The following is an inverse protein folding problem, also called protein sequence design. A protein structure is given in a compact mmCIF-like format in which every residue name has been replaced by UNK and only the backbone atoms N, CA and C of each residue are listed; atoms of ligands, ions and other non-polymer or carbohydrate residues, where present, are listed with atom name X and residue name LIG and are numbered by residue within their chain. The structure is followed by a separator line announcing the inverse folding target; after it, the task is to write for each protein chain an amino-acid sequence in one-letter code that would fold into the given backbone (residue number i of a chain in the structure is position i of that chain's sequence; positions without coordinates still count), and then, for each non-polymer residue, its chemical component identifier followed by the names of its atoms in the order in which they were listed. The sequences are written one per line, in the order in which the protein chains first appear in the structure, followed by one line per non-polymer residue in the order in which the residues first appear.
data_IF_762854006227
#
_entry.id   IF_762854006227
#
_cell.length_a   1.000
_cell.length_b   1.000
_cell.length_c   1.000
_cell.angle_alpha   90.00
_cell.angle_beta   90.00
_cell.angle_gamma   90.00
#
_symmetry.space_group_name_H-M   'P 1'
#
loop_
_entity.id
_entity.type
_entity.pdbx_description
1 polymer ?
#
# COMPACT_ATOMS: atom_id res chain seq x y z
N UNK A 1 38.47 -21.53 -40.63
CA UNK A 1 37.03 -21.73 -40.31
C UNK A 1 35.98 -20.82 -41.01
N UNK A 2 34.90 -20.64 -41.79
CA UNK A 2 34.76 -19.66 -42.46
C UNK A 2 33.86 -18.36 -41.47
N UNK A 3 34.24 -17.49 -42.05
CA UNK A 3 33.85 -16.55 -40.81
C UNK A 3 32.07 -16.67 -40.86
N UNK A 4 31.48 -17.28 -42.05
CA UNK A 4 29.70 -17.33 -41.93
C UNK A 4 29.23 -18.68 -41.26
N UNK A 5 30.25 -19.30 -40.85
CA UNK A 5 29.81 -20.48 -40.12
C UNK A 5 30.25 -20.14 -38.55
N UNK A 6 31.02 -19.37 -38.32
CA UNK A 6 30.97 -18.71 -36.47
C UNK A 6 29.88 -17.84 -36.33
N UNK A 7 29.93 -17.07 -37.17
CA UNK A 7 28.83 -16.42 -37.24
C UNK A 7 27.31 -16.75 -36.68
N UNK A 8 27.20 -17.69 -37.85
CA UNK A 8 25.97 -18.68 -37.46
C UNK A 8 26.29 -19.44 -36.38
N UNK A 9 26.95 -20.31 -35.92
CA UNK A 9 26.74 -20.79 -34.78
C UNK A 9 27.00 -19.99 -33.63
N UNK A 10 27.30 -18.50 -33.57
CA UNK A 10 27.01 -17.90 -32.37
C UNK A 10 25.93 -17.27 -32.75
N UNK A 11 25.36 -17.09 -33.50
CA UNK A 11 23.50 -16.50 -33.48
C UNK A 11 22.90 -17.89 -33.03
N UNK A 12 23.05 -19.00 -33.69
CA UNK A 12 22.28 -20.20 -33.16
C UNK A 12 22.36 -20.17 -31.61
N UNK A 13 23.85 -20.20 -31.07
CA UNK A 13 24.06 -20.55 -29.69
C UNK A 13 23.22 -19.44 -28.75
N UNK A 14 23.40 -17.79 -29.37
CA UNK A 14 23.32 -16.83 -28.84
C UNK A 14 21.25 -17.27 -28.23
N UNK A 15 20.92 -17.81 -29.61
CA UNK A 15 19.25 -17.85 -29.93
C UNK A 15 18.73 -18.41 -28.78
N UNK A 16 19.50 -20.11 -28.48
CA UNK A 16 19.06 -21.26 -28.23
C UNK A 16 18.86 -20.53 -26.39
N UNK A 17 20.05 -19.98 -26.26
CA UNK A 17 20.41 -19.21 -24.69
C UNK A 17 19.55 -18.28 -24.08
N UNK A 18 18.76 -17.65 -24.97
CA UNK A 18 17.97 -16.27 -24.77
C UNK A 18 16.56 -17.49 -24.63
N UNK A 19 16.04 -18.27 -25.45
CA UNK A 19 15.15 -18.82 -25.72
C UNK A 19 14.70 -20.14 -24.24
N UNK A 20 16.04 -20.08 -23.90
CA UNK A 20 15.90 -21.39 -22.68
C UNK A 20 15.31 -20.25 -21.15
N UNK A 21 16.20 -18.80 -20.78
CA UNK A 21 16.39 -17.91 -20.26
C UNK A 21 14.32 -17.50 -20.36
N UNK A 22 14.04 -16.77 -21.92
CA UNK A 22 12.60 -16.61 -21.52
C UNK A 22 12.00 -18.11 -21.17
N UNK A 23 11.83 -19.47 -21.77
CA UNK A 23 11.47 -20.42 -21.18
C UNK A 23 11.09 -20.82 -19.97
N UNK A 24 12.41 -20.82 -19.33
CA UNK A 24 12.78 -20.72 -18.09
C UNK A 24 11.69 -20.01 -16.85
N UNK A 25 11.77 -18.87 -17.47
CA UNK A 25 11.19 -17.28 -17.05
C UNK A 25 9.56 -17.46 -17.23
N UNK A 26 9.24 -17.67 -18.12
CA UNK A 26 7.83 -18.11 -18.42
C UNK A 26 7.40 -19.37 -17.32
N UNK A 27 7.77 -20.16 -17.46
CA UNK A 27 7.51 -21.49 -16.36
C UNK A 27 7.36 -21.41 -15.31
N UNK A 28 8.51 -20.61 -14.98
CA UNK A 28 8.34 -20.57 -13.25
C UNK A 28 7.65 -19.11 -12.92
N UNK A 29 7.28 -18.20 -13.58
CA UNK A 29 6.75 -17.10 -13.66
C UNK A 29 6.88 -16.32 -12.02
N UNK A 30 8.03 -15.73 -11.50
CA UNK A 30 8.54 -15.19 -10.34
C UNK A 30 7.77 -14.79 -10.26
N UNK A 31 7.05 -13.37 -10.36
CA UNK A 31 6.39 -11.94 -10.08
C UNK A 31 5.20 -12.85 -10.90
N UNK A 32 4.90 -13.69 -11.23
CA UNK A 32 3.11 -13.91 -10.97
C UNK A 32 2.32 -12.87 -12.25
N UNK A 33 3.91 -12.18 -13.53
CA UNK A 33 2.64 -11.83 -14.64
C UNK A 33 2.06 -12.21 -15.55
N UNK A 34 2.45 -13.73 -15.74
CA UNK A 34 1.37 -14.01 -16.71
C UNK A 34 0.24 -15.07 -15.97
N UNK A 35 -1.19 -14.66 -16.40
CA UNK A 35 -1.97 -15.53 -15.82
C UNK A 35 -2.34 -17.07 -15.70
N UNK A 36 -1.80 -17.73 -16.91
CA UNK A 36 -1.68 -18.74 -17.10
C UNK A 36 0.10 -19.00 -16.94
N UNK A 37 0.62 -20.31 -16.50
CA UNK A 37 1.72 -20.96 -16.51
C UNK A 37 2.05 -22.31 -15.84
N UNK A 38 2.26 -22.87 -16.49
CA UNK A 38 2.37 -24.93 -16.33
C UNK A 38 2.75 -24.82 -14.82
N UNK A 39 3.94 -24.06 -14.16
CA UNK A 39 4.28 -23.79 -12.86
C UNK A 39 3.59 -23.31 -11.71
N UNK A 40 2.47 -22.71 -12.09
CA UNK A 40 1.29 -21.48 -11.66
C UNK A 40 0.66 -22.32 -10.10
N UNK A 41 0.51 -23.75 -10.67
CA UNK A 41 -0.14 -24.36 -9.88
C UNK A 41 0.52 -25.30 -8.60
N UNK A 42 2.34 -25.19 -9.08
CA UNK A 42 2.94 -26.09 -7.72
C UNK A 42 3.19 -24.45 -6.86
N UNK A 43 3.46 -25.65 -5.91
CA UNK A 43 3.30 -24.83 -4.48
C UNK A 43 4.69 -24.48 -4.52
N UNK A 44 5.16 -23.82 -5.07
CA UNK A 44 6.84 -22.85 -5.28
C UNK A 44 6.18 -21.52 -4.40
N UNK A 45 6.78 -21.48 -3.72
CA UNK A 45 7.11 -19.65 -3.25
C UNK A 45 7.11 -18.37 -3.87
N UNK A 46 6.60 -17.76 -4.39
CA UNK A 46 6.66 -16.51 -5.40
C UNK A 46 7.00 -15.45 -4.49
N UNK A 47 7.94 -15.53 -3.63
CA UNK A 47 8.83 -13.94 -2.74
C UNK A 47 8.89 -13.24 -3.44
N UNK A 48 10.01 -13.46 -4.51
CA UNK A 48 11.10 -12.60 -5.19
C UNK A 48 9.87 -11.59 -5.65
N UNK A 49 10.04 -9.93 -5.39
CA UNK A 49 9.51 -9.06 -6.81
C UNK A 49 10.33 -7.98 -6.99
N UNK A 50 10.46 -7.92 -8.53
CA UNK A 50 10.89 -6.27 -9.31
C UNK A 50 10.13 -5.03 -8.95
N UNK A 51 9.21 -4.96 -8.61
CA UNK A 51 8.67 -3.49 -7.85
C UNK A 51 7.05 -4.27 -6.77
N UNK A 52 6.82 -3.51 -5.78
CA UNK A 52 5.45 -3.83 -5.36
C UNK A 52 4.48 -3.31 -5.66
N UNK A 53 4.43 -2.08 -6.84
CA UNK A 53 3.98 -0.98 -7.20
C UNK A 53 3.17 -2.26 -8.81
N UNK A 54 4.18 -2.88 -9.48
CA UNK A 54 4.25 -3.92 -11.09
C UNK A 54 2.77 -5.11 -10.00
N UNK A 55 3.66 -5.62 -8.89
CA UNK A 55 2.67 -6.78 -8.24
C UNK A 55 1.52 -6.34 -7.89
N UNK A 56 1.12 -5.35 -7.50
CA UNK A 56 -0.33 -4.98 -7.02
C UNK A 56 -1.38 -4.97 -7.89
N UNK A 57 -0.69 -4.36 -9.07
CA UNK A 57 -2.03 -4.26 -10.31
C UNK A 57 -1.88 -5.59 -10.75
N UNK A 58 -0.95 -6.80 -11.55
CA UNK A 58 -1.18 -8.33 -11.68
C UNK A 58 -1.66 -8.67 -10.79
N UNK A 59 -1.57 -8.96 -9.32
CA UNK A 59 -2.42 -9.15 -8.31
C UNK A 59 -4.01 -8.87 -8.30
N UNK A 60 -4.23 -7.62 -8.21
CA UNK A 60 -5.66 -7.02 -8.83
C UNK A 60 -5.73 -7.90 -10.12
N UNK A 61 -5.46 -7.71 -11.53
CA UNK A 61 -5.70 -8.33 -12.62
C UNK A 61 -6.53 -9.93 -12.46
N UNK A 62 -5.23 -10.42 -11.63
CA UNK A 62 -5.78 -11.66 -10.95
C UNK A 62 -6.65 -12.17 -10.34
N UNK A 63 -7.03 -11.25 -8.96
CA UNK A 63 -7.52 -11.77 -7.72
C UNK A 63 -9.28 -11.08 -8.02
N UNK A 64 -8.79 -10.34 -9.40
CA UNK A 64 -10.44 -9.76 -9.50
C UNK A 64 -11.11 -8.98 -8.55
N UNK A 65 -10.56 -8.61 -7.26
CA UNK A 65 -11.51 -8.24 -6.25
C UNK A 65 -12.79 -7.27 -6.04
N UNK A 66 -13.77 -7.43 -5.19
CA UNK A 66 -14.67 -6.55 -4.88
C UNK A 66 -14.65 -5.69 -3.79
N UNK A 67 -13.69 -5.83 -2.67
CA UNK A 67 -13.40 -5.22 -1.94
C UNK A 67 -11.40 -4.80 -1.72
N UNK A 68 -11.71 -3.29 -1.82
CA UNK A 68 -9.85 -2.64 -2.08
C UNK A 68 -9.61 -2.32 -0.46
N UNK A 69 -8.88 -2.87 0.15
CA UNK A 69 -8.02 -1.69 1.29
C UNK A 69 -6.77 -0.89 0.73
N UNK A 70 -6.88 0.12 0.75
CA UNK A 70 -5.98 1.13 0.09
C UNK A 70 -4.96 1.74 0.99
N UNK A 71 -4.04 2.29 1.13
CA UNK A 71 -3.47 3.46 1.69
C UNK A 71 -1.60 3.01 1.59
N UNK A 72 -1.29 3.71 2.85
CA UNK A 72 0.67 3.19 2.84
C UNK A 72 0.90 2.30 3.18
N UNK A 73 2.01 1.66 3.65
CA UNK A 73 2.33 0.58 4.61
C UNK A 73 1.47 0.39 6.21
N UNK A 74 0.99 1.30 6.27
CA UNK A 74 -0.34 1.22 7.56
C UNK A 74 -1.00 0.42 7.46
N UNK A 75 -2.11 0.44 6.36
CA UNK A 75 -3.01 -0.65 6.11
C UNK A 75 -2.60 -1.80 5.88
N UNK A 76 -1.37 -1.69 4.81
CA UNK A 76 -0.42 -2.77 4.17
C UNK A 76 -0.55 -3.75 5.32
N UNK A 77 -0.25 -3.74 5.99
CA UNK A 77 0.41 -4.76 7.71
C UNK A 77 -0.88 -5.21 7.88
N UNK A 78 -2.47 -4.74 7.66
CA UNK A 78 -3.68 -5.21 7.87
C UNK A 78 -3.88 -6.26 7.06
N UNK A 79 -4.73 -7.75 7.72
CA UNK A 79 -4.94 -8.78 6.55
C UNK A 79 -6.49 -8.63 5.97
N UNK A 80 -6.57 -8.85 4.56
CA UNK A 80 -7.67 -9.05 4.23
C UNK A 80 -8.87 -9.91 5.05
N UNK A 81 -8.24 -11.06 5.83
CA UNK A 81 -9.31 -11.69 6.43
C UNK A 81 -10.05 -11.18 7.59
N UNK A 82 -9.61 -9.59 8.03
CA UNK A 82 -10.17 -8.96 9.00
C UNK A 82 -11.45 -8.20 9.08
N UNK A 83 -11.27 -8.12 7.32
CA UNK A 83 -12.82 -7.08 6.71
C UNK A 83 -14.14 -8.28 5.98
N UNK A 84 -13.52 -10.03 6.41
CA UNK A 84 -14.54 -10.63 5.72
C UNK A 84 -15.77 -10.96 6.14
N UNK A 85 -15.54 -10.50 7.68
CA UNK A 85 -16.72 -10.39 8.36
C UNK A 85 -17.39 -9.51 8.42
N UNK A 86 -17.37 -7.95 7.28
CA UNK A 86 -18.10 -6.92 6.93
C UNK A 86 -18.29 -6.86 5.72
N UNK A 87 -17.67 -7.72 4.88
CA UNK A 87 -17.43 -7.48 3.24
C UNK A 87 -17.50 -8.45 2.58
N UNK A 88 -18.30 -8.25 1.34
CA UNK A 88 -17.94 -9.78 0.27
C UNK A 88 -16.23 -9.89 0.08
N UNK A 89 -16.21 -10.61 -0.34
CA UNK A 89 -15.17 -11.36 -1.25
C UNK A 89 -15.46 -11.35 -2.75
N UNK A 90 -14.04 -11.15 -3.20
CA UNK A 90 -12.41 -11.47 -2.83
C UNK A 90 -12.03 -9.84 -2.28
N UNK A 91 -11.54 -9.99 -1.78
CA UNK A 91 -11.12 -8.78 -0.57
C UNK A 91 -9.35 -8.78 -0.80
N UNK A 92 -8.95 -7.47 -1.47
CA UNK A 92 -7.34 -7.47 -1.81
C UNK A 92 -7.27 -6.17 -1.19
N UNK A 93 -5.87 -5.98 -0.35
CA UNK A 93 -4.76 -5.16 0.09
C UNK A 93 -4.00 -4.94 -1.18
N UNK A 94 -4.30 -3.75 -1.12
CA UNK A 94 -3.45 -3.11 -2.14
C UNK A 94 -2.73 -1.95 -2.17
N UNK A 95 -3.03 -1.72 -0.39
CA UNK A 95 -1.61 -0.58 -0.02
C UNK A 95 -0.23 -0.49 -0.52
N UNK A 96 0.28 0.38 -0.56
CA UNK A 96 1.17 0.83 -1.60
C UNK A 96 2.08 1.46 -0.17
N UNK A 97 3.19 0.84 -0.17
CA UNK A 97 4.43 1.18 0.96
C UNK A 97 5.18 2.62 0.92
N UNK A 98 4.68 3.26 2.07
CA UNK A 98 5.32 4.38 1.98
C UNK A 98 4.89 5.63 0.61
N UNK A 99 3.49 5.15 -0.07
CA UNK A 99 3.27 6.17 -1.18
C UNK A 99 2.90 7.45 -1.00
N UNK A 100 2.43 8.20 -1.66
CA UNK A 100 2.33 9.56 -1.95
C UNK A 100 0.26 9.15 -2.38
N UNK A 101 0.05 10.14 -2.23
CA UNK A 101 -1.50 10.85 -2.22
C UNK A 101 -1.62 10.28 -3.98
N UNK A 102 -0.70 10.87 -4.87
CA UNK A 102 -1.20 10.51 -6.28
C UNK A 102 -1.14 9.10 -6.91
N UNK A 103 0.33 8.65 -6.32
CA UNK A 103 -0.12 7.01 -6.75
C UNK A 103 -1.32 6.15 -6.53
N UNK A 104 -1.57 6.80 -4.97
CA UNK A 104 -2.73 6.34 -4.79
C UNK A 104 -3.98 6.23 -5.22
N UNK A 105 -3.72 7.31 -5.97
CA UNK A 105 -4.99 7.52 -6.59
C UNK A 105 -5.03 7.62 -8.18
N UNK A 106 -3.52 6.97 -8.60
CA UNK A 106 -3.34 6.61 -10.62
C UNK A 106 -4.07 4.97 -10.00
N UNK A 107 -3.93 4.48 -8.55
CA UNK A 107 -4.27 2.39 -8.36
C UNK A 107 -5.77 2.60 -8.37
N UNK A 108 -6.30 3.70 -7.48
CA UNK A 108 -7.85 3.92 -7.13
C UNK A 108 -8.53 3.76 -8.36
N UNK A 109 -7.82 5.33 -9.23
CA UNK A 109 -8.51 5.47 -10.24
C UNK A 109 -8.89 4.34 -11.36
N UNK A 110 -7.43 3.67 -11.75
CA UNK A 110 -7.54 2.08 -12.22
C UNK A 110 -8.09 1.08 -11.92
N UNK A 111 -8.34 0.38 -10.54
CA UNK A 111 -9.26 -0.15 -10.35
C UNK A 111 -10.62 0.15 -10.17
N UNK A 112 -11.33 1.48 -10.33
CA UNK A 112 -12.74 1.41 -10.26
C UNK A 112 -12.76 1.63 -11.61
N UNK A 113 -12.33 2.09 -12.25
CA UNK A 113 -12.77 2.31 -14.22
C UNK A 113 -12.29 0.23 -15.22
N UNK A 114 -11.36 -0.24 -14.37
CA UNK A 114 -11.32 -1.72 -15.01
C UNK A 114 -11.56 -2.91 -13.84
N UNK A 115 -12.00 -2.81 -12.95
CA UNK A 115 -12.78 -3.51 -11.81
C UNK A 115 -14.26 -3.40 -11.60
N UNK A 116 -14.34 -4.12 -10.47
CA UNK A 116 -15.82 -4.74 -10.21
C UNK A 116 -15.94 -4.31 -8.70
N UNK A 117 -15.41 -2.83 -8.20
CA UNK A 117 -15.46 -2.78 -6.78
C UNK A 117 -16.44 -2.14 -6.29
N UNK A 118 -16.82 -2.70 -5.49
CA UNK A 118 -18.19 -2.57 -4.67
C UNK A 118 -17.66 -1.85 -3.43
N UNK A 119 -16.67 -1.72 -2.79
CA UNK A 119 -16.05 -1.02 -1.19
C UNK A 119 -14.56 -1.06 -1.45
N UNK A 120 -13.92 0.23 -0.69
CA UNK A 120 -13.04 0.64 -0.82
C UNK A 120 -12.86 1.26 0.58
N UNK A 121 -11.66 0.54 1.56
CA UNK A 121 -11.55 1.05 2.78
C UNK A 121 -9.96 2.09 2.01
N UNK A 122 -10.07 3.43 2.41
CA UNK A 122 -9.06 3.55 2.60
C UNK A 122 -8.45 4.66 3.68
N UNK A 123 -7.13 4.10 3.99
CA UNK A 123 -6.35 4.91 4.62
C UNK A 123 -5.53 5.95 4.44
N UNK A 124 -6.00 6.85 5.21
CA UNK A 124 -5.46 8.64 4.84
C UNK A 124 -4.45 8.70 5.88
N UNK A 125 -2.82 9.19 5.22
CA UNK A 125 -1.63 9.29 5.93
C UNK A 125 -1.42 10.63 6.08
N UNK A 126 -1.01 11.12 6.61
CA UNK A 126 -0.52 12.80 7.03
C UNK A 126 0.35 13.04 6.17
N UNK A 127 1.45 12.23 6.10
CA UNK A 127 2.77 12.26 5.56
C UNK A 127 2.95 12.18 3.74
N UNK A 128 1.52 11.21 3.87
CA UNK A 128 1.47 10.66 2.13
C UNK A 128 0.37 12.16 1.62
N UNK A 129 0.34 13.16 1.83
CA UNK A 129 -0.06 14.62 1.44
C UNK A 129 1.19 15.73 1.31
N UNK A 130 2.68 15.48 1.93
CA UNK A 130 3.73 16.47 1.63
C UNK A 130 3.77 16.52 0.14
N UNK A 131 3.47 17.44 -0.30
CA UNK A 131 3.84 18.00 -2.11
C UNK A 131 5.35 17.34 -2.88
N UNK A 132 6.22 17.69 -2.10
CA UNK A 132 7.27 17.21 -2.15
C UNK A 132 7.80 15.72 -2.55
N UNK A 133 6.62 15.02 -1.99
CA UNK A 133 7.07 13.35 -1.82
C UNK A 133 6.89 12.94 -3.85
N UNK A 134 7.26 12.78 -4.11
CA UNK A 134 7.81 12.04 -5.05
C UNK A 134 7.11 10.37 -5.21
N UNK A 135 6.39 9.89 -6.04
CA UNK A 135 6.12 8.62 -6.32
C UNK A 135 7.40 7.51 -6.12
N UNK A 136 6.94 6.31 -5.92
CA UNK A 136 8.06 5.33 -5.23
C UNK A 136 9.03 5.38 -6.60
N UNK A 137 10.21 4.86 -7.15
CA UNK A 137 11.17 4.92 -7.74
C UNK A 137 10.76 3.74 -8.98
N UNK A 138 9.64 2.87 -9.08
CA UNK A 138 9.12 1.79 -9.62
C UNK A 138 7.70 2.06 -10.22
N UNK A 139 7.18 2.62 -9.59
CA UNK A 139 5.92 3.36 -10.20
C UNK A 139 5.34 3.51 -11.90
N UNK A 140 5.13 2.92 -12.33
CA UNK A 140 4.43 3.84 -13.94
C UNK A 140 3.66 3.82 -14.21
N UNK A 141 3.17 4.95 -14.55
CA UNK A 141 2.04 5.09 -15.08
C UNK A 141 1.10 4.47 -16.12
N UNK A 142 2.27 4.24 -17.37
CA UNK A 142 1.80 3.61 -18.34
C UNK A 142 1.36 2.08 -18.07
N UNK A 143 1.51 1.54 -17.02
CA UNK A 143 1.05 -0.09 -16.77
C UNK A 143 -0.39 0.24 -15.94
N UNK A 144 -0.30 1.66 -15.75
CA UNK A 144 -2.45 1.94 -15.31
C UNK A 144 -3.03 2.10 -16.59
N UNK A 145 -2.52 2.37 -17.48
CA UNK A 145 -3.40 3.30 -18.63
C UNK A 145 -3.35 1.66 -19.89
N UNK A 146 -3.02 1.15 -19.83
CA UNK A 146 -2.56 -0.24 -21.03
C UNK A 146 -3.01 -1.65 -20.36
N UNK A 147 -3.93 -2.12 -21.51
CA UNK A 147 -4.26 -3.50 -20.93
C UNK A 147 -2.93 -4.41 -20.77
N UNK A 148 -2.05 -4.18 -21.62
CA UNK A 148 -1.11 -4.88 -21.57
C UNK A 148 -0.03 -4.12 -21.87
N UNK A 149 0.86 -3.69 -20.36
CA UNK A 149 2.23 -2.94 -20.30
C UNK A 149 3.47 -3.76 -20.85
N UNK A 150 3.84 -3.81 -22.23
CA UNK A 150 4.75 -4.68 -22.44
C UNK A 150 6.56 -4.67 -21.71
N UNK A 151 6.50 -3.51 -21.62
CA UNK A 151 7.97 -3.35 -20.47
C UNK A 151 7.94 -4.36 -19.77
N UNK A 152 6.76 -4.51 -18.65
CA UNK A 152 7.03 -5.58 -17.88
C UNK A 152 6.76 -6.85 -18.45
N UNK A 153 6.49 -7.01 -19.63
CA UNK A 153 6.39 -8.39 -20.53
C UNK A 153 7.24 -9.08 -20.50
N UNK A 154 8.34 -8.11 -21.52
CA UNK A 154 9.77 -8.26 -21.62
C UNK A 154 10.76 -8.30 -20.58
N UNK A 155 10.35 -7.84 -19.52
CA UNK A 155 11.37 -7.58 -18.21
C UNK A 155 11.18 -9.49 -17.85
N UNK A 156 9.53 -9.89 -18.02
CA UNK A 156 9.33 -11.18 -17.26
C UNK A 156 10.01 -12.39 -18.18
N UNK A 157 10.20 -11.86 -19.37
CA UNK A 157 10.55 -13.19 -20.16
C UNK A 157 12.27 -13.01 -20.31
N UNK A 158 12.76 -11.92 -20.61
CA UNK A 158 13.93 -11.79 -21.24
C UNK A 158 15.14 -11.22 -20.57
N UNK A 159 14.55 -10.59 -19.34
CA UNK A 159 15.78 -9.95 -17.95
C UNK A 159 16.74 -11.03 -17.46
N UNK A 160 17.76 -10.94 -17.49
CA UNK A 160 18.57 -12.00 -16.75
C UNK A 160 18.54 -11.98 -14.95
N UNK A 161 17.87 -10.74 -14.29
CA UNK A 161 17.99 -10.59 -12.68
C UNK A 161 16.45 -11.53 -12.95
N UNK A 162 15.41 -11.38 -13.78
CA UNK A 162 14.19 -12.22 -13.51
C UNK A 162 14.88 -13.81 -13.68
N UNK A 163 15.81 -14.07 -14.51
CA UNK A 163 16.08 -15.61 -14.22
C UNK A 163 16.98 -15.82 -13.45
N UNK A 164 17.76 -15.55 -12.47
CA UNK A 164 18.56 -15.53 -11.24
C UNK A 164 17.10 -15.48 -10.40
N UNK A 165 15.72 -14.60 -10.35
CA UNK A 165 14.51 -14.64 -9.62
C UNK A 165 13.85 -16.11 -9.87
N UNK A 166 13.94 -16.71 -11.25
CA UNK A 166 13.21 -17.96 -11.52
C UNK A 166 14.29 -19.01 -10.91
N UNK A 167 15.62 -19.12 -11.02
CA UNK A 167 16.64 -19.90 -9.89
C UNK A 167 16.12 -20.19 -8.44
N UNK A 168 16.10 -18.76 -8.10
CA UNK A 168 16.00 -18.73 -6.77
C UNK A 168 14.73 -19.37 -5.91
N UNK A 169 13.63 -18.99 -6.80
CA UNK A 169 11.94 -19.43 -6.96
C UNK A 169 11.88 -21.19 -6.82
N UNK A 170 12.80 -21.91 -7.59
CA UNK A 170 12.48 -23.14 -7.57
C UNK A 170 13.87 -23.74 -6.52
N UNK A 171 14.73 -23.11 -6.10
CA UNK A 171 15.72 -23.74 -4.90
C UNK A 171 14.65 -22.80 -3.53
N UNK A 172 14.25 -22.28 -3.75
CA UNK A 172 12.83 -22.12 -2.38
C UNK A 172 12.21 -23.28 -2.06
N UNK A 173 12.35 -23.45 -0.98
CA UNK A 173 11.37 -24.75 -0.54
C UNK A 173 9.89 -24.59 -0.77
N UNK A 174 9.20 -25.54 -1.39
CA UNK A 174 7.60 -26.33 -1.28
C UNK A 174 7.27 -25.57 -0.09
N UNK A 175 7.03 -24.91 0.26
CA UNK A 175 6.54 -24.43 1.50
C UNK A 175 4.88 -24.35 1.31
N UNK A 176 3.85 -24.21 1.97
CA UNK A 176 2.44 -23.74 1.51
C UNK A 176 2.93 -21.91 1.63
N UNK A 177 2.12 -21.60 1.08
CA UNK A 177 2.30 -20.23 1.01
C UNK A 177 2.01 -19.42 2.19
N UNK A 178 3.03 -19.43 2.98
CA UNK A 178 3.09 -18.97 4.45
C UNK A 178 2.54 -17.30 4.05
N UNK A 179 0.87 -17.34 4.29
CA UNK A 179 0.52 -15.85 4.65
C UNK A 179 1.41 -15.29 5.34
N UNK A 180 2.15 -14.66 5.46
CA UNK A 180 2.55 -13.64 6.39
C UNK A 180 1.85 -12.88 7.76
N UNK A 181 1.43 -13.75 8.79
CA UNK A 181 0.34 -13.64 9.66
C UNK A 181 1.49 -12.17 10.51
N UNK A 182 1.15 -11.10 10.34
CA UNK A 182 1.29 -9.88 10.98
C UNK A 182 0.62 -10.33 12.52
N UNK A 183 0.06 -10.98 12.88
CA UNK A 183 -0.34 -11.40 14.36
C UNK A 183 0.54 -11.34 15.15
N UNK A 184 -0.13 -10.68 16.82
CA UNK A 184 0.60 -10.31 17.52
C UNK A 184 1.51 -9.25 17.46
N UNK A 185 2.43 -9.07 18.68
CA UNK A 185 3.16 -7.81 18.75
C UNK A 185 5.07 -8.64 18.53
N UNK A 186 5.75 -8.91 17.41
CA UNK A 186 6.73 -9.23 17.01
C UNK A 186 8.05 -8.33 17.82
N UNK A 187 7.85 -7.73 18.26
CA UNK A 187 9.39 -6.79 19.43
C UNK A 187 8.97 -7.02 20.51
N UNK A 188 9.89 -6.75 21.28
CA UNK A 188 10.34 -6.44 22.48
C UNK A 188 9.77 -4.74 23.15
N UNK A 189 9.10 -4.92 24.52
CA UNK A 189 9.12 -3.50 24.42
C UNK A 189 10.62 -2.57 24.09
N UNK A 190 11.62 -2.79 24.29
CA UNK A 190 13.00 -2.10 24.08
C UNK A 190 13.30 -1.96 22.66
N UNK A 191 12.75 -2.94 21.65
CA UNK A 191 12.96 -3.14 20.40
C UNK A 191 12.03 -2.14 19.99
N UNK A 192 11.03 -2.08 20.47
CA UNK A 192 9.38 -1.05 19.63
C UNK A 192 10.02 0.34 20.67
N UNK A 193 10.41 0.65 21.63
CA UNK A 193 11.30 2.02 22.03
C UNK A 193 12.60 2.86 21.20
N UNK A 194 13.17 2.01 21.18
CA UNK A 194 14.28 1.56 19.72
C UNK A 194 13.34 2.19 18.16
N UNK A 195 12.65 1.14 18.05
CA UNK A 195 12.30 1.48 16.55
C UNK A 195 11.36 2.84 16.57
N UNK A 196 10.50 3.35 17.52
CA UNK A 196 10.24 4.63 17.30
C UNK A 196 10.88 5.55 17.34
N UNK A 197 12.03 5.37 17.77
CA UNK A 197 12.79 6.64 17.74
C UNK A 197 13.64 6.94 16.94
N UNK A 198 13.59 5.72 16.09
CA UNK A 198 14.52 5.49 14.56
C UNK A 198 13.31 6.11 13.54
N UNK A 199 11.98 5.93 13.66
CA UNK A 199 10.99 6.23 12.53
C UNK A 199 10.54 7.67 12.85
N UNK A 200 10.62 8.76 14.54
CA UNK A 200 10.71 9.57 14.95
C UNK A 200 11.59 10.28 13.71
N UNK A 201 12.80 9.68 14.08
CA UNK A 201 13.97 10.55 13.48
C UNK A 201 13.91 10.39 11.82
N UNK A 202 13.78 9.20 11.40
CA UNK A 202 13.30 9.02 9.64
C UNK A 202 12.68 10.21 9.39
N UNK A 203 11.28 10.43 10.38
CA UNK A 203 10.19 11.35 9.51
C UNK A 203 10.86 12.50 9.51
N UNK A 204 11.28 12.94 10.58
CA UNK A 204 11.85 14.45 10.80
C UNK A 204 12.62 14.93 10.17
N UNK A 205 13.95 14.18 9.30
CA UNK A 205 15.09 14.32 8.66
C UNK A 205 14.99 14.44 7.36
N UNK A 206 13.53 13.48 7.13
CA UNK A 206 13.91 12.79 5.42
C UNK A 206 12.66 14.20 4.98
N UNK A 207 13.33 14.76 3.55
CA UNK A 207 12.15 15.28 2.63
C UNK A 207 10.88 14.74 2.33
N UNK A 208 10.98 13.54 1.75
CA UNK A 208 9.83 12.72 1.18
C UNK A 208 8.79 12.59 2.59
N UNK A 209 9.49 12.92 3.62
CA UNK A 209 8.26 12.88 5.18
C UNK A 209 7.48 14.05 5.88
N UNK A 210 8.24 14.76 6.39
CA UNK A 210 7.79 15.69 7.16
C UNK A 210 9.07 17.12 7.10
N UNK A 211 10.26 16.95 6.85
CA UNK A 211 11.20 17.68 6.55
C UNK A 211 11.01 18.57 5.21
N UNK A 212 9.64 18.66 4.77
CA UNK A 212 9.88 19.91 3.62
C UNK A 212 9.05 21.13 4.22
N UNK A 213 10.26 21.41 3.25
CA UNK A 213 9.79 23.33 3.95
C UNK A 213 8.07 23.56 3.18
N UNK A 214 7.91 23.07 2.13
CA UNK A 214 6.61 23.58 1.01
C UNK A 214 5.97 22.64 2.06
N UNK A 215 5.78 21.67 2.83
CA UNK A 215 4.44 21.25 3.40
C UNK A 215 4.61 21.70 4.52
N UNK A 216 5.36 22.94 5.42
CA UNK A 216 4.97 23.97 6.24
C UNK A 216 3.62 25.20 5.34
N UNK A 217 3.34 25.28 4.73
CA UNK A 217 2.68 25.82 3.85
C UNK A 217 1.02 25.02 3.87
N UNK A 218 -0.04 25.51 4.44
CA UNK A 218 -1.27 24.64 4.46
C UNK A 218 -2.03 24.55 3.06
N UNK A 219 -2.06 25.64 2.15
CA UNK A 219 -2.40 24.95 0.83
C UNK A 219 -1.51 24.35 -0.16
N UNK A 220 -0.29 23.96 -0.02
CA UNK A 220 0.36 23.40 -0.28
C UNK A 220 -0.07 21.45 -0.63
N UNK A 221 -0.94 21.07 -0.12
CA UNK A 221 -1.51 19.82 0.15
C UNK A 221 -2.65 19.73 -0.69
N UNK A 222 -3.12 21.08 -1.22
CA UNK A 222 -4.51 21.21 -2.19
C UNK A 222 -4.71 20.45 -3.22
N UNK A 223 -3.35 20.07 -4.21
CA UNK A 223 -3.29 19.26 -5.01
C UNK A 223 -3.65 17.75 -4.81
N UNK A 224 -3.17 16.99 -3.42
CA UNK A 224 -3.59 15.80 -2.82
C UNK A 224 -4.95 15.86 -2.35
N UNK A 225 -5.10 16.75 -1.61
CA UNK A 225 -6.93 17.25 -1.45
C UNK A 225 -7.47 16.81 -2.27
N UNK A 226 -7.43 17.68 -3.87
CA UNK A 226 -8.03 17.44 -5.18
C UNK A 226 -8.09 15.84 -5.44
N UNK A 227 -6.67 15.12 -5.57
CA UNK A 227 -6.66 13.86 -5.89
C UNK A 227 -7.88 12.95 -4.90
N UNK A 228 -8.26 13.02 -3.82
CA UNK A 228 -9.03 12.25 -3.00
C UNK A 228 -10.19 12.69 -3.20
N UNK A 229 -10.75 14.34 -3.91
CA UNK A 229 -11.98 14.39 -3.59
C UNK A 229 -12.41 13.46 -5.36
N UNK A 230 -11.59 12.89 -6.25
CA UNK A 230 -11.87 13.06 -7.40
C UNK A 230 -11.98 11.55 -7.16
N UNK A 231 -11.45 10.24 -6.46
CA UNK A 231 -11.93 8.83 -5.87
C UNK A 231 -13.33 9.46 -5.22
N UNK A 232 -13.22 10.02 -4.42
CA UNK A 232 -14.73 10.39 -3.60
C UNK A 232 -15.79 10.62 -4.90
N UNK A 233 -15.71 11.14 -5.63
CA UNK A 233 -16.73 11.68 -7.00
C UNK A 233 -16.61 10.15 -7.86
N UNK A 234 -15.68 9.56 -8.39
CA UNK A 234 -15.71 8.18 -9.21
C UNK A 234 -16.69 7.47 -8.08
N UNK A 235 -16.33 7.26 -6.81
CA UNK A 235 -16.99 6.06 -6.41
C UNK A 235 -18.46 6.46 -5.88
N UNK A 236 -18.92 8.06 -5.77
CA UNK A 236 -20.13 7.99 -6.08
C UNK A 236 -20.81 7.60 -7.26
N UNK A 237 -20.30 7.88 -8.21
CA UNK A 237 -20.26 7.91 -9.73
C UNK A 237 -20.69 6.24 -10.49
N UNK A 238 -20.02 5.44 -9.57
CA UNK A 238 -20.24 3.95 -9.58
C UNK A 238 -20.82 3.64 -8.45
N UNK A 239 -21.47 3.98 -7.51
CA UNK A 239 -22.09 3.46 -6.73
C UNK A 239 -20.71 2.67 -5.51
N UNK A 240 -20.30 2.69 -5.38
CA UNK A 240 -19.27 2.72 -4.35
C UNK A 240 -19.00 3.07 -3.24
N UNK A 241 -19.25 2.22 -2.24
CA UNK A 241 -18.87 2.54 -0.79
C UNK A 241 -17.55 2.36 -0.62
N UNK A 242 -17.15 3.99 -0.41
CA UNK A 242 -16.13 4.47 0.15
C UNK A 242 -15.62 4.63 1.61
N UNK A 243 -15.11 3.87 2.41
CA UNK A 243 -15.11 3.84 3.91
C UNK A 243 -13.56 5.26 3.81
N UNK A 244 -13.43 6.18 5.02
CA UNK A 244 -12.16 7.07 4.45
C UNK A 244 -11.37 6.52 6.65
N UNK A 245 -10.76 6.73 6.95
CA UNK A 245 -10.05 7.17 7.71
C UNK A 245 -8.68 7.53 7.80
N UNK A 246 -8.44 8.21 9.04
CA UNK A 246 -6.91 8.41 9.02
C UNK A 246 -6.01 7.59 10.27
N UNK A 247 -5.09 6.82 9.83
CA UNK A 247 -4.29 6.49 10.57
C UNK A 247 -3.98 6.64 12.13
N UNK A 248 -3.87 5.35 13.04
CA UNK A 248 -3.49 5.96 14.68
C UNK A 248 -1.70 6.33 14.24
N UNK A 249 -1.35 7.41 15.34
CA UNK A 249 -0.26 7.09 15.07
C UNK A 249 0.34 7.02 16.72
N UNK A 250 1.64 6.69 17.16
CA UNK A 250 1.75 6.76 18.27
C UNK A 250 2.28 8.50 18.72
N UNK A 251 1.59 8.57 20.10
CA UNK A 251 1.28 10.03 20.58
C UNK A 251 2.69 11.05 20.25
N UNK A 252 4.13 10.16 20.52
CA UNK A 252 5.47 11.37 20.31
C UNK A 252 5.22 11.72 18.65
N UNK A 253 4.68 11.23 17.55
CA UNK A 253 4.31 11.44 16.18
C UNK A 253 3.33 11.71 16.32
N UNK A 254 2.18 12.71 16.94
CA UNK A 254 1.09 13.54 17.01
C UNK A 254 2.71 14.78 17.48
N UNK A 255 3.01 14.82 18.73
CA UNK A 255 3.69 16.00 19.31
C UNK A 255 4.74 16.23 18.25
N UNK A 256 5.62 15.66 17.58
CA UNK A 256 6.78 16.16 16.56
C UNK A 256 6.09 17.04 15.35
N UNK A 257 4.73 16.64 15.12
CA UNK A 257 4.12 17.19 13.89
C UNK A 257 4.11 19.22 15.16
N UNK A 258 3.73 19.12 15.77
CA UNK A 258 4.15 20.56 16.02
C UNK A 258 5.49 21.11 16.57
N UNK A 259 6.35 20.16 17.03
CA UNK A 259 7.59 20.63 17.04
C UNK A 259 8.33 20.96 15.66
N UNK A 260 7.51 20.59 14.68
CA UNK A 260 8.01 20.49 13.18
C UNK A 260 7.36 21.90 12.50
N UNK A 261 6.19 22.63 13.26
CA UNK A 261 5.70 23.50 12.87
C UNK A 261 4.78 23.14 11.85
N UNK A 262 4.39 21.92 11.74
CA UNK A 262 3.26 21.77 10.77
C UNK A 262 1.77 21.70 11.65
N UNK A 263 1.66 22.04 12.27
CA UNK A 263 0.49 22.28 13.52
C UNK A 263 -0.64 22.89 12.27
N UNK A 264 -0.26 23.65 11.55
CA UNK A 264 -1.53 24.61 10.94
C UNK A 264 -1.71 23.73 10.10
N UNK A 265 -0.79 22.89 8.94
CA UNK A 265 -1.16 22.46 7.61
C UNK A 265 -1.93 20.72 8.06
N UNK A 266 -1.23 20.09 8.93
CA UNK A 266 -2.16 19.11 9.85
C UNK A 266 -3.66 19.00 10.20
N UNK A 267 -4.20 20.62 10.48
CA UNK A 267 -5.01 21.22 11.24
C UNK A 267 -6.17 21.27 9.59
N UNK A 268 -5.24 21.94 8.92
CA UNK A 268 -6.11 21.85 7.60
C UNK A 268 -6.52 21.18 6.75
N UNK A 269 -5.77 20.23 6.89
CA UNK A 269 -5.14 18.72 5.76
C UNK A 269 -7.07 17.89 6.92
N UNK A 270 -7.36 17.43 8.09
CA UNK A 270 -8.22 17.17 8.60
C UNK A 270 -9.55 17.44 8.35
N UNK A 271 -9.48 19.13 8.70
CA UNK A 271 -10.40 20.14 8.16
C UNK A 271 -11.08 19.91 6.45
N UNK A 272 -9.76 19.93 5.41
CA UNK A 272 -10.07 19.85 4.61
C UNK A 272 -10.92 18.03 3.90
N UNK A 273 -10.40 17.56 4.49
CA UNK A 273 -10.90 16.46 4.23
C UNK A 273 -12.29 15.83 4.60
N UNK A 274 -12.98 16.47 6.04
CA UNK A 274 -14.30 16.69 6.61
C UNK A 274 -15.25 17.46 5.75
N UNK A 275 -14.33 18.36 4.88
CA UNK A 275 -15.30 19.32 3.78
C UNK A 275 -15.53 18.15 2.42
N UNK A 276 -15.05 16.95 2.57
CA UNK A 276 -14.80 16.36 1.07
C UNK A 276 -15.92 15.02 1.35
N UNK A 277 -15.85 14.39 2.72
CA UNK A 277 -16.87 13.69 2.75
C UNK A 277 -16.65 13.53 4.97
N UNK A 278 -17.29 12.54 5.14
CA UNK A 278 -17.22 11.63 6.49
C UNK A 278 -15.79 11.02 6.73
N UNK A 279 -15.30 10.80 7.85
CA UNK A 279 -14.18 9.64 7.97
C UNK A 279 -14.28 9.24 9.57
N UNK A 280 -13.40 8.34 9.68
CA UNK A 280 -13.00 8.43 11.41
C UNK A 280 -12.01 8.66 11.19
N UNK A 281 -11.49 9.53 12.67
CA UNK A 281 -10.14 10.22 12.48
C UNK A 281 -9.32 9.05 13.80
N UNK A 282 -8.65 8.37 13.30
CA UNK A 282 -7.96 7.63 14.68
C UNK A 282 -6.49 8.21 15.01
N UNK A 283 -6.43 9.59 14.15
CA UNK A 283 -5.12 10.34 14.07
C UNK A 283 -5.07 11.44 15.57
N UNK A 284 -5.88 11.17 17.02
CA UNK A 284 -6.24 11.33 17.99
C UNK A 284 -5.11 11.04 18.98
N UNK A 285 -4.83 11.68 20.33
CA UNK A 285 -4.69 11.35 21.50
C UNK A 285 -5.54 10.74 22.13
N UNK A 286 -5.35 9.11 22.19
CA UNK A 286 -6.27 8.52 22.82
C UNK A 286 -5.51 7.45 23.41
N UNK A 287 -6.58 6.78 24.01
CA UNK A 287 -5.76 5.32 25.03
C UNK A 287 -5.07 4.41 24.13
N UNK A 288 -5.28 4.41 22.52
CA UNK A 288 -4.59 3.26 21.83
C UNK A 288 -2.88 4.11 21.22
N UNK A 289 -3.24 5.50 20.93
CA UNK A 289 -2.12 5.87 20.42
C UNK A 289 -1.29 6.25 21.47
N UNK A 290 -1.36 6.08 22.84
CA UNK A 290 -0.94 6.21 23.92
C UNK A 290 -0.23 4.67 24.59
N UNK A 291 -0.39 3.52 24.32
CA UNK A 291 0.16 2.21 24.58
C UNK A 291 0.84 1.88 23.63
N UNK A 292 2.23 1.86 24.00
CA UNK A 292 2.75 1.75 23.79
C UNK A 292 3.38 0.14 22.84
N UNK A 293 2.75 -0.81 23.36
CA UNK A 293 2.63 -2.39 23.05
C UNK A 293 1.61 -2.53 21.37
N UNK A 294 1.08 -1.99 21.62
CA UNK A 294 -0.41 -1.49 20.15
C UNK A 294 1.05 -1.32 18.70
N UNK A 295 2.22 -0.52 19.18
CA UNK A 295 2.72 -0.32 18.15
C UNK A 295 4.08 -1.24 17.75
N UNK A 296 4.73 -1.48 16.74
CA UNK A 296 6.13 -1.75 16.17
C UNK A 296 6.85 -0.40 16.02
N UNK A 297 6.59 0.53 15.37
CA UNK A 297 7.30 1.91 15.72
C UNK A 297 6.37 3.24 16.04
N UNK A 298 6.63 4.50 15.71
CA UNK A 298 5.83 5.68 15.70
C UNK A 298 4.73 5.41 14.86
N UNK A 299 4.76 4.69 14.15
CA UNK A 299 3.90 5.15 12.76
C UNK A 299 3.22 3.75 12.44
N UNK A 300 3.80 2.28 12.83
CA UNK A 300 2.95 1.07 12.61
C UNK A 300 2.29 0.86 13.34
N UNK A 301 0.40 0.47 13.32
CA UNK A 301 0.35 -0.30 15.00
C UNK A 301 0.14 -1.49 14.06
N UNK A 302 0.31 -2.72 15.06
CA UNK A 302 0.38 -4.20 15.49
C UNK A 302 -1.20 -4.10 14.59
N UNK A 303 -1.39 -5.67 14.41
CA UNK A 303 -2.60 -6.19 13.31
C UNK A 303 -3.98 -6.08 14.04
N UNK A 304 -3.77 -6.26 15.03
CA UNK A 304 -4.97 -6.18 16.36
C UNK A 304 -5.77 -4.72 16.30
N UNK A 305 -5.00 -3.69 16.19
CA UNK A 305 -5.57 -2.47 16.45
C UNK A 305 -6.03 -2.19 14.84
N UNK A 306 -5.65 -3.33 14.07
CA UNK A 306 -6.39 -3.18 12.85
C UNK A 306 -8.09 -3.91 13.16
N UNK A 307 -8.10 -4.71 13.73
CA UNK A 307 -9.54 -4.93 14.20
C UNK A 307 -10.23 -4.25 14.18
N UNK A 308 -9.87 -3.29 15.72
CA UNK A 308 -9.95 -2.52 16.58
C UNK A 308 -11.00 -1.32 15.13
N UNK A 309 -10.21 -0.70 14.74
CA UNK A 309 -10.04 0.27 13.23
C UNK A 309 -11.61 -0.53 12.58
N UNK A 310 -11.22 -1.34 12.08
CA UNK A 310 -12.19 -2.15 11.25
C UNK A 310 -13.91 -1.93 12.16
N UNK A 311 -13.59 -2.51 12.97
CA UNK A 311 -14.94 -2.62 14.24
C UNK A 311 -15.15 -1.55 14.41
N UNK A 312 -14.44 -0.04 14.44
CA UNK A 312 -15.35 1.15 14.33
C UNK A 312 -15.85 1.64 12.81
N UNK A 313 -15.01 1.47 12.03
CA UNK A 313 -15.67 1.74 11.14
C UNK A 313 -17.12 1.05 10.80
N UNK A 314 -17.17 0.15 10.81
CA UNK A 314 -18.54 -1.15 10.64
C UNK A 314 -19.49 -0.86 12.04
N UNK A 315 -19.57 -0.48 12.95
CA UNK A 315 -20.12 0.13 14.14
C UNK A 315 -20.32 -1.50 14.59
N UNK A 316 -19.26 -2.69 14.88
CA UNK A 316 -19.13 -3.71 15.50
C UNK A 316 -18.72 -3.22 16.86
N UNK A 317 -19.79 -3.77 17.68
CA UNK A 317 -19.70 -3.83 19.52
C UNK A 317 -19.01 -4.93 20.13
N UNK A 318 -18.55 -5.77 19.43
CA UNK A 318 -18.49 -7.78 19.65
C UNK A 318 -16.52 -7.38 19.72
N UNK A 319 -16.17 -6.50 18.94
CA UNK A 319 -14.67 -6.57 19.07
C UNK A 319 -14.67 -5.11 20.24
N UNK A 320 -13.33 -5.71 21.07
CA UNK A 320 -13.24 -4.90 22.06
C UNK A 320 -12.66 -4.07 21.78
N UNK A 321 -12.80 -2.99 21.61
CA UNK A 321 -12.17 -1.32 22.10
C UNK A 321 -12.51 -0.67 23.05
N UNK A 322 -11.17 0.48 23.10
CA UNK A 322 -11.30 1.44 23.69
C UNK A 322 -12.57 2.80 23.33
N UNK A 323 -12.90 3.45 24.49
CA UNK A 323 -14.26 4.27 23.95
C UNK A 323 -14.06 5.19 23.22
N UNK A 324 -12.95 5.94 23.89
CA UNK A 324 -12.20 7.23 22.80
C UNK A 324 -11.58 6.73 21.35
N UNK A 325 -10.80 5.68 21.17
CA UNK A 325 -10.27 5.15 19.90
C UNK A 325 -11.26 5.48 18.43
N UNK A 326 -10.91 6.49 18.03
CA UNK A 326 -12.04 6.60 17.07
C UNK A 326 -12.89 7.33 16.97
N UNK A 327 -13.06 8.71 16.27
CA UNK A 327 -13.65 9.63 16.25
C UNK A 327 -14.57 9.80 14.75
N UNK A 328 -15.59 9.98 14.58
CA UNK A 328 -16.88 9.87 13.56
C UNK A 328 -16.42 11.92 13.32
N UNK A 329 -15.76 12.24 11.82
CA UNK A 329 -16.19 12.93 11.96
C UNK A 329 -17.00 13.53 10.92
N UNK A 330 -17.99 13.96 10.73
CA UNK A 330 -19.45 14.17 9.67
C UNK A 330 -18.90 15.43 8.87
N UNK A 331 -19.27 15.25 7.35
CA UNK A 331 -19.02 15.77 6.46
C UNK A 331 -19.30 17.55 6.62
N UNK A 332 -18.57 18.66 6.54
CA UNK A 332 -18.69 19.94 7.03
C UNK A 332 -18.83 20.04 8.48
N UNK A 333 -18.65 19.02 9.52
CA UNK A 333 -18.56 19.17 11.07
C UNK A 333 -17.47 19.64 11.48
N UNK A 334 -17.02 21.26 11.86
CA UNK A 334 -16.29 21.76 12.10
C UNK A 334 -15.43 21.17 13.84
N UNK A 335 -16.73 21.03 14.25
CA UNK A 335 -16.93 21.14 15.92
C UNK A 335 -15.94 19.76 16.34
N UNK A 336 -16.03 18.90 15.60
CA UNK A 336 -15.76 17.30 15.80
C UNK A 336 -14.15 17.34 15.57
N UNK A 337 -13.70 17.63 14.65
CA UNK A 337 -12.14 17.75 14.18
C UNK A 337 -10.88 18.18 15.27
N UNK A 338 -11.44 18.49 16.39
CA UNK A 338 -10.66 19.26 17.42
C UNK A 338 -10.70 18.78 18.44
N UNK A 339 -11.11 17.85 18.30
CA UNK A 339 -10.78 17.24 19.90
C UNK A 339 -9.61 15.74 20.30
#
# INVERSE_FOLDING_TARGET
MNPMHWIKYFMAVTTIAILSISLTNYLVNPYRIFTSSPLNSLLLTKQHLLSSRMTQVYNFKRIQPSTLMMGTSRIGLFSPKQLEVYLDKPIQNLALEGSSIYEQYCYLRYAIEHGRIKNIIWGLDFFAFNPDKSPDGTFESERLESSFYWSDYATALFNFKTFQHSLATIKDKVSAPETIDFSGQPFTPEEIKSNITYTLNEYRTHKKFLASNSFQQSNSIDQNLGYVQTIINLCRKHDIRCELYTSPVYEAHLKMYNAMGLEKTFRYWKISLSRKTSYVDFCTVNSVTQNLLYFRDSSHVIQEVGSMIFARLFHDTTVKKTDDFGIDIFKNDLKSTFN
#
